data_IF_898562153792
#
_entry.id   IF_898562153792
#
_cell.length_a   1.000
_cell.length_b   1.000
_cell.length_c   1.000
_cell.angle_alpha   90.00
_cell.angle_beta   90.00
_cell.angle_gamma   90.00
#
_symmetry.space_group_name_H-M   'P 1'
#
loop_
_entity.id
_entity.type
_entity.pdbx_description
1 polymer ?
#
# COMPACT_ATOMS: atom_id res chain seq x y z
N UNK A 1 -15.13 4.88 -15.42
CA UNK A 1 -15.18 3.54 -14.85
C UNK A 1 -15.20 3.40 -13.31
N UNK A 2 -15.44 3.56 -12.08
CA UNK A 2 -14.71 3.01 -11.20
C UNK A 2 -14.82 1.50 -11.04
N UNK A 3 -13.55 0.69 -11.71
CA UNK A 3 -13.91 -0.59 -11.32
C UNK A 3 -13.99 -1.28 -9.70
N UNK A 4 -14.90 -1.90 -9.86
CA UNK A 4 -15.01 -2.95 -8.17
C UNK A 4 -13.95 -3.29 -8.02
N UNK A 5 -13.57 -2.92 -6.28
CA UNK A 5 -12.68 -3.74 -5.79
C UNK A 5 -12.83 -5.39 -6.19
N UNK A 6 -11.38 -6.06 -6.15
CA UNK A 6 -11.08 -7.53 -6.71
C UNK A 6 -10.87 -8.04 -5.23
N UNK A 7 -11.83 -8.98 -4.48
CA UNK A 7 -11.82 -9.52 -3.91
C UNK A 7 -11.17 -11.43 -4.28
N UNK A 8 -10.11 -11.73 -3.86
CA UNK A 8 -9.63 -13.14 -4.00
C UNK A 8 -10.59 -14.03 -2.64
N UNK A 9 -11.22 -15.12 -3.52
CA UNK A 9 -11.42 -15.95 -2.03
C UNK A 9 -10.79 -17.28 -2.51
N UNK A 10 -10.47 -18.00 -0.95
CA UNK A 10 -9.60 -19.22 -1.68
C UNK A 10 -10.15 -20.20 -0.55
N UNK A 11 -10.93 -21.22 -1.29
CA UNK A 11 -11.51 -22.02 -0.07
C UNK A 11 -11.72 -23.62 -0.80
N UNK A 12 -11.64 -24.82 -0.92
CA UNK A 12 -11.65 -25.80 -1.34
C UNK A 12 -13.08 -26.65 -1.41
N UNK A 13 -13.90 -26.03 -1.07
CA UNK A 13 -15.38 -26.04 -1.11
C UNK A 13 -16.17 -24.98 -1.98
N UNK A 14 -16.54 -25.29 -3.17
CA UNK A 14 -17.01 -24.86 -4.31
C UNK A 14 -18.76 -23.49 -3.77
N UNK A 15 -19.52 -24.71 -3.04
CA UNK A 15 -20.33 -23.81 -2.13
C UNK A 15 -20.15 -22.80 -1.25
N UNK A 16 -18.98 -22.74 -0.39
CA UNK A 16 -18.49 -22.08 0.27
C UNK A 16 -18.04 -20.69 -0.31
N UNK A 17 -17.16 -21.13 -1.65
CA UNK A 17 -16.97 -19.70 -2.63
C UNK A 17 -18.32 -19.11 -3.22
N UNK A 18 -19.17 -19.66 -3.86
CA UNK A 18 -20.71 -19.48 -4.06
C UNK A 18 -21.68 -18.89 -3.21
N UNK A 19 -21.43 -19.15 -1.99
CA UNK A 19 -22.15 -18.43 -0.91
C UNK A 19 -21.52 -17.40 -0.64
N UNK A 20 -19.97 -17.04 -0.72
CA UNK A 20 -19.00 -15.83 -0.10
C UNK A 20 -19.53 -15.07 -1.34
N UNK A 21 -19.16 -15.15 -2.31
CA UNK A 21 -19.94 -14.75 -3.79
C UNK A 21 -20.97 -13.72 -3.96
N UNK A 22 -21.79 -14.38 -3.26
CA UNK A 22 -23.19 -14.05 -3.41
C UNK A 22 -23.57 -12.91 -2.05
N UNK A 23 -22.41 -13.05 -1.30
CA UNK A 23 -22.81 -12.07 0.12
C UNK A 23 -21.80 -10.87 -0.36
N UNK A 24 -20.49 -10.86 -1.36
CA UNK A 24 -20.08 -9.77 -1.44
C UNK A 24 -20.39 -8.74 -2.60
N UNK A 25 -21.42 -9.81 -3.67
CA UNK A 25 -21.96 -8.90 -4.86
C UNK A 25 -23.07 -7.60 -4.12
N UNK A 26 -23.24 -6.81 -5.23
CA UNK A 26 -22.84 -6.22 -5.63
C UNK A 26 -21.95 -5.28 -5.93
N UNK A 27 -21.19 -5.41 -4.44
CA UNK A 27 -20.42 -4.21 -4.13
C UNK A 27 -18.42 -4.37 -3.99
N UNK A 28 -18.47 -5.53 -4.78
CA UNK A 28 -16.97 -6.15 -4.49
C UNK A 28 -17.27 -7.37 -6.10
N UNK A 29 -16.24 -6.97 -7.06
CA UNK A 29 -15.76 -8.17 -7.91
C UNK A 29 -14.71 -9.13 -7.61
N UNK A 30 -15.26 -10.55 -7.28
CA UNK A 30 -14.83 -11.77 -6.93
C UNK A 30 -13.56 -12.61 -8.11
N UNK A 31 -12.72 -13.18 -7.43
CA UNK A 31 -12.32 -14.22 -7.87
C UNK A 31 -11.95 -15.34 -7.16
N UNK A 32 -12.66 -16.66 -7.39
CA UNK A 32 -12.66 -17.59 -6.77
C UNK A 32 -11.25 -18.63 -7.05
N UNK A 33 -10.81 -19.14 -6.24
CA UNK A 33 -9.82 -20.01 -6.52
C UNK A 33 -9.62 -21.25 -5.76
N UNK A 34 -9.79 -22.78 -5.39
CA UNK A 34 -9.78 -24.13 -5.03
C UNK A 34 -8.71 -24.29 -4.00
N UNK A 35 -7.89 -23.61 -4.38
CA UNK A 35 -6.81 -24.37 -2.92
C UNK A 35 -5.19 -22.87 -3.29
N UNK A 36 -4.22 -22.94 -2.26
CA UNK A 36 -3.66 -21.85 -2.29
C UNK A 36 -2.51 -21.47 -3.36
N UNK A 37 -2.33 -22.79 -4.01
CA UNK A 37 -2.00 -22.81 -5.28
C UNK A 37 -1.98 -21.86 -6.11
N UNK A 38 -2.93 -22.01 -6.63
CA UNK A 38 -3.99 -21.37 -7.86
C UNK A 38 -4.29 -19.83 -7.20
N UNK A 39 -4.21 -19.46 -5.87
CA UNK A 39 -4.58 -17.98 -5.34
C UNK A 39 -2.83 -16.90 -5.84
N UNK A 40 -1.90 -18.16 -5.68
CA UNK A 40 -0.59 -17.60 -5.94
C UNK A 40 -0.74 -17.15 -7.31
N UNK A 41 -0.96 -18.17 -7.99
CA UNK A 41 -1.13 -17.69 -9.54
C UNK A 41 -2.02 -16.60 -10.26
N UNK A 42 -3.38 -16.44 -9.14
CA UNK A 42 -4.18 -15.52 -9.33
C UNK A 42 -3.49 -14.19 -9.28
N UNK A 43 -2.90 -14.02 -7.97
CA UNK A 43 -1.97 -13.02 -7.65
C UNK A 43 -1.12 -12.39 -8.85
N UNK A 44 -0.29 -13.34 -9.41
CA UNK A 44 0.56 -12.85 -10.48
C UNK A 44 -0.64 -12.23 -11.55
N UNK A 45 -1.21 -12.30 -11.92
CA UNK A 45 -2.39 -11.88 -13.04
C UNK A 45 -3.44 -11.17 -12.58
N UNK A 46 -3.53 -10.47 -11.43
CA UNK A 46 -4.76 -9.50 -11.25
C UNK A 46 -4.22 -8.56 -9.95
N UNK A 47 -4.80 -7.61 -10.06
CA UNK A 47 -4.69 -6.68 -8.85
C UNK A 47 -5.71 -7.18 -7.80
N UNK A 48 -5.51 -7.53 -6.49
CA UNK A 48 -6.06 -7.71 -5.79
C UNK A 48 -6.38 -7.26 -4.44
N UNK A 49 -7.32 -6.76 -4.22
CA UNK A 49 -6.55 -6.02 -3.06
C UNK A 49 -7.42 -6.61 -1.76
N UNK A 50 -7.88 -7.37 -1.59
CA UNK A 50 -8.23 -8.27 -0.29
C UNK A 50 -8.51 -9.68 -0.78
N UNK A 51 -8.18 -10.47 0.66
CA UNK A 51 -7.85 -12.14 0.19
C UNK A 51 -8.90 -12.47 1.38
N UNK A 52 -9.63 -13.63 1.32
CA UNK A 52 -10.41 -14.35 2.20
C UNK A 52 -9.84 -15.54 1.92
N UNK A 53 -9.22 -16.50 2.85
CA UNK A 53 -9.17 -17.78 2.40
C UNK A 53 -9.32 -18.82 4.02
N UNK A 54 -9.88 -19.69 3.52
CA UNK A 54 -10.08 -20.76 4.51
C UNK A 54 -8.75 -21.00 4.75
N UNK A 55 -8.55 -21.46 6.48
CA UNK A 55 -7.61 -21.90 6.87
C UNK A 55 -7.58 -23.51 6.99
N UNK A 56 -8.11 -24.42 6.76
CA UNK A 56 -8.26 -25.95 6.57
C UNK A 56 -8.85 -25.96 5.10
N UNK A 57 -7.71 -26.15 4.19
CA UNK A 57 -7.27 -26.89 2.72
C UNK A 57 -6.28 -27.73 2.73
N UNK A 58 -6.87 -28.52 1.73
CA UNK A 58 -5.60 -29.48 1.01
C UNK A 58 -4.05 -28.95 0.36
N UNK A 59 -2.77 -29.69 0.63
CA UNK A 59 -2.03 -29.24 0.48
C UNK A 59 -1.26 -28.33 0.51
N UNK A 60 -1.97 -27.06 0.66
CA UNK A 60 -1.52 -25.40 1.31
C UNK A 60 -2.45 -25.45 2.05
N UNK A 61 -2.55 -25.01 3.16
CA UNK A 61 -3.46 -24.71 4.49
C UNK A 61 -3.23 -22.84 4.82
N UNK A 62 -4.30 -22.28 4.50
CA UNK A 62 -4.80 -20.75 5.09
C UNK A 62 -3.45 -20.28 5.16
N UNK A 63 -3.00 -20.69 6.52
CA UNK A 63 -1.65 -20.41 7.11
C UNK A 63 -0.18 -20.08 6.26
N UNK A 64 0.12 -21.15 5.51
CA UNK A 64 1.09 -21.17 4.66
C UNK A 64 1.19 -20.71 3.84
N UNK A 65 -0.55 -20.11 3.17
CA UNK A 65 -0.70 -18.86 1.95
C UNK A 65 -0.67 -18.23 2.82
N UNK A 66 -0.97 -17.41 3.59
CA UNK A 66 -0.63 -16.06 4.29
C UNK A 66 0.91 -15.61 4.62
N UNK A 67 1.61 -16.55 5.06
CA UNK A 67 3.27 -16.66 5.34
C UNK A 67 3.75 -16.17 3.85
N UNK A 68 3.23 -16.80 3.21
CA UNK A 68 3.94 -16.70 1.79
C UNK A 68 3.89 -15.51 1.31
N UNK A 69 2.71 -15.06 1.31
CA UNK A 69 2.14 -13.77 0.24
C UNK A 69 2.85 -12.96 1.52
N UNK A 70 2.97 -12.59 2.60
CA UNK A 70 3.05 -11.63 3.96
C UNK A 70 4.57 -11.04 3.65
N UNK A 71 5.32 -12.48 3.80
CA UNK A 71 6.66 -12.85 3.31
C UNK A 71 6.94 -12.06 1.67
N UNK A 72 6.39 -11.74 0.83
CA UNK A 72 6.33 -11.60 -0.88
C UNK A 72 6.43 -9.83 -0.84
N UNK A 73 7.24 -9.39 -1.46
CA UNK A 73 7.82 -8.22 -1.25
C UNK A 73 6.06 -7.43 -2.21
N UNK A 74 6.08 -8.46 -3.54
CA UNK A 74 5.22 -7.75 -4.45
C UNK A 74 3.44 -7.64 -3.50
N UNK A 75 3.41 -8.96 -2.71
CA UNK A 75 1.60 -9.13 -2.35
C UNK A 75 1.78 -8.85 -1.07
N UNK A 76 2.65 -8.49 0.17
CA UNK A 76 2.44 -8.35 1.46
C UNK A 76 1.85 -7.08 1.65
N UNK A 77 1.77 -6.32 0.90
CA UNK A 77 0.49 -5.04 1.13
C UNK A 77 -1.00 -5.69 1.32
N UNK A 78 -1.48 -6.33 0.55
CA UNK A 78 -2.43 -6.98 0.61
C UNK A 78 -3.42 -7.98 1.87
N UNK A 79 -4.57 -7.09 1.88
CA UNK A 79 -5.21 -8.01 3.44
C UNK A 79 -5.72 -9.06 3.08
N UNK A 80 -5.46 -9.77 4.45
CA UNK A 80 -5.75 -11.25 4.46
C UNK A 80 -6.73 -11.60 5.80
N UNK A 81 -7.95 -12.01 5.37
CA UNK A 81 -9.48 -12.50 6.33
C UNK A 81 -8.79 -14.19 6.13
N UNK A 82 -8.27 -14.43 7.38
CA UNK A 82 -8.43 -15.99 7.47
C UNK A 82 -10.22 -16.65 7.79
N UNK A 83 -10.83 -17.50 7.38
CA UNK A 83 -11.90 -17.93 7.87
C UNK A 83 -11.30 -18.99 8.76
N UNK A 84 -11.91 -19.51 9.35
CA UNK A 84 -11.75 -20.69 10.56
C UNK A 84 -12.72 -21.52 10.88
N UNK A 85 -12.59 -23.04 11.01
CA UNK A 85 -13.54 -23.99 11.92
C UNK A 85 -12.79 -24.16 13.06
N UNK A 86 -11.64 -23.81 13.79
CA UNK A 86 -10.76 -23.95 14.61
C UNK A 86 -10.74 -22.88 15.84
N UNK A 87 -11.64 -23.20 16.97
CA UNK A 87 -12.01 -22.15 17.90
C UNK A 87 -11.02 -21.85 19.02
N UNK A 88 -9.45 -22.17 18.57
CA UNK A 88 -8.24 -22.45 19.60
C UNK A 88 -7.81 -20.79 19.61
N UNK A 89 -7.57 -20.08 21.30
CA UNK A 89 -6.77 -19.42 20.89
C UNK A 89 -5.37 -19.43 20.20
N UNK A 90 -4.65 -20.35 20.17
CA UNK A 90 -3.72 -20.75 19.48
C UNK A 90 -3.30 -20.24 18.23
N UNK A 91 -4.62 -21.27 17.78
CA UNK A 91 -4.86 -21.08 16.30
C UNK A 91 -4.82 -19.84 15.90
N UNK A 92 -5.72 -18.74 16.41
CA UNK A 92 -5.89 -17.19 16.49
C UNK A 92 -4.26 -16.16 16.36
N UNK A 93 -3.33 -16.98 17.35
CA UNK A 93 -2.38 -16.48 18.08
C UNK A 93 -1.31 -16.75 17.03
N UNK A 94 -1.48 -17.38 16.12
CA UNK A 94 -0.60 -18.20 15.37
C UNK A 94 -1.48 -17.74 13.55
N UNK A 95 -2.18 -17.13 13.27
CA UNK A 95 -2.74 -16.41 12.06
C UNK A 95 -2.28 -14.99 12.49
N UNK A 96 -2.58 -14.52 13.85
CA UNK A 96 -1.76 -12.90 13.45
C UNK A 96 -0.29 -12.79 13.82
N UNK A 97 0.23 -13.51 14.26
CA UNK A 97 1.57 -13.77 14.09
C UNK A 97 2.30 -13.83 12.84
N UNK A 98 1.58 -14.93 11.91
CA UNK A 98 2.19 -15.01 10.50
C UNK A 98 1.57 -13.56 9.62
N UNK A 99 0.97 -12.66 10.36
CA UNK A 99 0.69 -11.15 9.57
C UNK A 99 -0.82 -11.65 9.25
N UNK A 100 -1.94 -12.27 8.94
CA UNK A 100 -2.95 -11.99 8.93
C UNK A 100 -3.70 -10.96 9.49
N UNK A 101 -4.28 -10.10 8.74
CA UNK A 101 -4.91 -8.89 9.48
C UNK A 101 -6.11 -9.24 9.99
N UNK A 102 -6.98 -10.20 9.91
CA UNK A 102 -8.37 -11.03 10.63
C UNK A 102 -8.26 -12.40 10.22
N UNK A 103 -9.29 -12.93 11.72
CA UNK A 103 -9.36 -13.88 11.90
C UNK A 103 -11.13 -13.94 12.33
N UNK A 104 -11.60 -14.59 11.25
CA UNK A 104 -13.56 -14.99 11.41
C UNK A 104 -13.44 -16.43 11.81
N UNK A 105 -13.77 -16.65 12.76
CA UNK A 105 -14.30 -17.98 13.45
C UNK A 105 -16.05 -18.65 12.02
N UNK A 106 -15.83 -19.54 11.76
CA UNK A 106 -17.15 -19.96 10.69
C UNK A 106 -18.11 -20.80 12.28
N UNK A 107 -19.26 -21.11 12.55
CA UNK A 107 -19.95 -20.10 11.48
C UNK A 107 -20.08 -18.66 11.59
N UNK A 108 -20.33 -17.23 10.84
CA UNK A 108 -20.11 -15.94 10.83
C UNK A 108 -21.03 -15.50 10.15
N UNK A 109 -21.68 -14.09 10.68
CA UNK A 109 -22.58 -13.37 9.80
C UNK A 109 -22.29 -12.77 8.59
N UNK A 110 -22.75 -12.45 7.92
CA UNK A 110 -23.19 -11.79 6.28
C UNK A 110 -21.65 -10.04 7.41
N UNK A 111 -23.37 -9.49 8.19
CA UNK A 111 -22.75 -8.18 8.52
C UNK A 111 -21.17 -8.29 9.14
N UNK A 112 -20.82 -9.42 10.03
CA UNK A 112 -19.11 -9.67 10.28
C UNK A 112 -18.71 -9.41 9.57
N UNK A 113 -18.66 -10.32 8.35
CA UNK A 113 -17.18 -10.30 7.39
C UNK A 113 -17.77 -8.88 6.73
N UNK A 114 -18.40 -8.46 6.35
CA UNK A 114 -18.44 -6.73 5.42
C UNK A 114 -18.23 -5.45 6.32
N UNK A 115 -18.35 -5.84 7.57
CA UNK A 115 -17.74 -4.96 8.33
C UNK A 115 -16.32 -4.88 8.43
N UNK A 116 -15.91 -6.33 8.80
CA UNK A 116 -13.97 -6.63 8.77
C UNK A 116 -13.30 -5.95 7.75
N UNK A 117 -14.24 -6.43 6.53
CA UNK A 117 -13.93 -5.56 5.21
C UNK A 117 -13.33 -4.35 5.29
N UNK A 118 -14.78 -3.85 5.25
CA UNK A 118 -14.96 -2.47 4.97
C UNK A 118 -13.74 -1.54 6.17
N UNK A 119 -13.56 -2.06 7.46
CA UNK A 119 -12.61 -1.46 8.17
C UNK A 119 -10.89 -1.76 7.64
N UNK A 120 -10.57 -2.84 7.45
CA UNK A 120 -9.10 -3.17 6.63
C UNK A 120 -9.42 -2.03 5.07
N UNK A 121 -9.82 -1.95 4.59
CA UNK A 121 -9.50 -1.11 3.01
C UNK A 121 -10.12 -0.12 3.42
N UNK A 122 -11.29 0.46 4.43
CA UNK A 122 -10.99 2.11 4.40
C UNK A 122 -9.88 2.64 5.53
N UNK A 123 -9.30 1.92 6.23
CA UNK A 123 -7.99 2.33 7.04
C UNK A 123 -6.73 2.73 6.63
N UNK A 124 -6.57 1.27 5.30
CA UNK A 124 -5.81 1.80 4.29
C UNK A 124 -5.70 3.04 3.60
N UNK A 125 -7.23 3.14 2.98
CA UNK A 125 -7.11 4.43 2.27
C UNK A 125 -7.16 5.71 3.22
N UNK A 126 -7.26 5.79 4.56
CA UNK A 126 -7.26 6.96 5.39
C UNK A 126 -5.17 7.16 5.66
N UNK A 127 -4.75 5.45 6.14
CA UNK A 127 -3.13 6.14 5.67
C UNK A 127 -2.74 6.65 4.35
N UNK A 128 -3.24 6.25 3.19
CA UNK A 128 -2.68 7.26 1.93
C UNK A 128 -3.25 8.41 1.74
N UNK A 129 -4.00 8.92 2.14
CA UNK A 129 -4.84 10.26 1.94
C UNK A 129 -3.95 10.84 2.82
N UNK A 130 -3.84 10.73 4.33
CA UNK A 130 -2.72 11.16 5.07
C UNK A 130 -1.53 11.58 4.96
N UNK A 131 -1.05 10.74 3.93
CA UNK A 131 0.55 11.08 3.87
C UNK A 131 0.45 11.07 2.63
N UNK A 132 -0.49 11.26 1.87
CA UNK A 132 -0.26 12.08 0.00
C UNK A 132 -0.65 13.68 0.69
N UNK A 133 -1.40 14.06 1.53
CA UNK A 133 -1.73 15.86 2.41
C UNK A 133 -0.62 15.94 2.90
N UNK A 134 0.26 15.21 4.46
CA UNK A 134 0.56 15.72 5.40
C UNK A 134 2.57 15.70 4.32
N UNK A 135 3.05 17.41 4.27
CA UNK A 135 4.15 17.55 3.72
C UNK A 135 5.30 16.76 4.63
N UNK A 136 4.87 17.10 5.88
CA UNK A 136 5.98 16.25 6.85
C UNK A 136 6.13 14.42 7.23
N UNK A 137 5.04 13.82 6.92
CA UNK A 137 4.74 12.28 7.03
C UNK A 137 5.38 11.68 6.37
N UNK A 138 6.42 10.47 6.83
CA UNK A 138 7.20 9.94 6.07
C UNK A 138 6.83 8.63 5.26
N UNK A 139 7.28 8.30 4.40
CA UNK A 139 6.85 7.28 3.52
C UNK A 139 6.36 5.87 4.21
N UNK A 140 7.18 5.11 5.07
CA UNK A 140 6.68 4.10 6.10
C UNK A 140 5.92 4.10 6.73
N UNK A 141 5.24 5.42 7.07
CA UNK A 141 3.55 5.33 7.74
C UNK A 141 2.85 4.32 6.82
N UNK A 142 2.79 3.78 5.70
CA UNK A 142 2.03 3.40 4.94
C UNK A 142 2.42 1.51 5.00
N UNK A 143 3.14 1.44 5.48
CA UNK A 143 3.52 0.33 5.75
C UNK A 143 2.79 -1.11 6.76
N UNK A 144 2.04 -1.90 6.10
CA UNK A 144 1.13 -2.71 6.94
C UNK A 144 2.06 -3.64 7.27
N UNK A 145 3.18 -3.93 6.70
CA UNK A 145 4.02 -5.62 7.30
C UNK A 145 5.27 -5.26 7.31
N UNK A 146 6.42 -5.98 7.61
CA UNK A 146 7.92 -5.87 7.78
C UNK A 146 8.60 -5.57 6.47
N UNK A 147 7.77 -6.54 5.53
CA UNK A 147 8.16 -6.66 3.98
C UNK A 147 7.99 -4.97 3.41
N UNK A 148 6.40 -4.58 4.13
CA UNK A 148 6.30 -3.08 3.30
C UNK A 148 7.31 -2.17 3.73
N UNK A 149 7.83 -2.12 5.12
CA UNK A 149 8.55 -0.98 5.45
C UNK A 149 9.77 -1.26 4.75
N UNK A 150 10.54 -2.35 4.37
CA UNK A 150 11.78 -2.35 4.29
C UNK A 150 11.54 -2.15 2.44
N UNK A 151 10.85 -2.71 2.17
CA UNK A 151 10.62 -1.78 0.44
C UNK A 151 10.17 -0.39 0.35
N UNK A 152 9.34 0.19 1.17
CA UNK A 152 9.46 1.54 1.49
C UNK A 152 10.48 2.76 2.04
N UNK A 153 11.47 1.89 2.66
CA UNK A 153 12.58 2.82 3.31
C UNK A 153 13.21 2.54 2.22
N UNK A 154 14.06 1.37 1.42
CA UNK A 154 14.44 1.30 0.26
C UNK A 154 14.36 2.15 -0.95
N UNK A 155 13.26 2.32 -1.16
CA UNK A 155 12.41 3.03 -1.68
C UNK A 155 12.70 4.64 -1.93
N UNK A 156 12.77 4.79 -0.70
CA UNK A 156 13.14 6.40 -0.14
C UNK A 156 14.45 7.22 -0.28
N UNK A 157 15.08 6.10 0.20
CA UNK A 157 16.56 6.31 0.23
C UNK A 157 17.04 5.98 -1.10
N UNK A 158 16.46 5.11 -2.37
CA UNK A 158 16.75 5.72 -3.39
C UNK A 158 16.47 7.02 -4.00
N UNK A 159 15.53 7.21 -3.97
CA UNK A 159 14.97 8.67 -4.36
C UNK A 159 15.52 9.72 -3.86
N UNK A 160 15.77 9.59 -2.44
CA UNK A 160 16.69 10.93 -1.56
C UNK A 160 18.11 10.64 -2.13
N UNK A 161 18.62 9.63 -2.51
CA UNK A 161 20.36 9.75 -2.98
C UNK A 161 20.05 10.04 -4.71
N UNK A 162 19.09 10.36 -5.12
CA UNK A 162 19.14 10.49 -6.58
C UNK A 162 17.96 11.96 -6.78
N UNK A 163 17.59 12.65 -5.33
CA UNK A 163 16.80 13.51 -5.53
C UNK A 163 16.65 15.05 -6.67
N UNK A 164 18.20 15.50 -6.60
CA UNK A 164 19.02 16.43 -7.39
C UNK A 164 18.40 16.31 -9.10
N UNK A 165 18.57 14.79 -9.15
CA UNK A 165 18.53 14.47 -10.72
C UNK A 165 17.39 14.86 -10.77
N UNK A 166 17.34 15.60 -12.18
CA UNK A 166 15.80 15.93 -12.95
C UNK A 166 15.54 14.82 -13.62
N UNK A 167 16.18 13.79 -13.87
CA UNK A 167 16.16 12.70 -15.26
C UNK A 167 15.54 11.33 -14.47
N UNK A 168 15.33 11.33 -13.01
CA UNK A 168 15.41 10.04 -12.32
C UNK A 168 13.67 9.71 -12.64
N UNK A 169 13.98 8.92 -13.72
CA UNK A 169 12.52 7.87 -14.05
C UNK A 169 12.07 6.62 -13.48
N UNK A 170 10.91 6.41 -13.70
CA UNK A 170 10.30 4.79 -13.28
C UNK A 170 11.41 3.73 -13.64
N UNK A 171 11.92 3.81 -14.83
CA UNK A 171 12.95 2.76 -15.35
C UNK A 171 14.05 2.74 -14.49
N UNK A 172 14.80 3.85 -14.04
CA UNK A 172 16.38 4.24 -13.88
C UNK A 172 15.82 3.41 -11.95
N UNK A 173 14.67 4.03 -11.38
CA UNK A 173 14.00 3.70 -10.24
C UNK A 173 13.81 2.28 -10.21
N UNK A 174 13.29 1.28 -10.85
CA UNK A 174 12.73 -0.29 -10.71
C UNK A 174 14.21 -0.79 -11.21
N UNK A 175 15.38 -0.38 -11.70
CA UNK A 175 16.78 -0.59 -11.91
C UNK A 175 17.39 -1.12 -10.74
N UNK A 176 17.64 0.27 -9.76
CA UNK A 176 17.94 0.59 -8.44
C UNK A 176 17.19 -0.29 -7.12
N UNK A 177 16.05 -0.41 -7.56
CA UNK A 177 15.20 -1.49 -6.42
C UNK A 177 15.58 -2.99 -7.51
N UNK A 178 16.33 -4.02 -8.43
CA UNK A 178 16.19 -4.61 -8.87
C UNK A 178 14.79 -5.15 -8.79
N UNK A 179 14.07 -4.38 -9.69
CA UNK A 179 12.83 -4.87 -9.82
C UNK A 179 12.21 -5.10 -11.39
N UNK A 180 11.48 -5.39 -11.98
CA UNK A 180 10.91 -4.92 -13.18
C UNK A 180 9.90 -4.06 -12.67
N UNK A 181 9.81 -2.67 -14.10
CA UNK A 181 9.16 -1.78 -14.44
C UNK A 181 7.42 -2.16 -13.59
N UNK A 182 6.77 -3.27 -14.33
CA UNK A 182 5.93 -3.75 -13.63
C UNK A 182 5.24 -3.95 -12.52
N UNK A 183 6.25 -4.64 -12.02
CA UNK A 183 6.04 -5.02 -10.19
C UNK A 183 6.44 -4.18 -9.65
N UNK A 184 7.28 -3.06 -9.80
CA UNK A 184 7.53 -1.68 -9.34
C UNK A 184 5.96 -0.99 -9.14
N UNK A 185 5.83 -0.71 -10.53
CA UNK A 185 4.66 0.01 -10.36
C UNK A 185 3.16 -0.76 -10.06
N UNK A 186 3.06 -1.76 -9.86
CA UNK A 186 2.03 -2.79 -9.33
C UNK A 186 2.30 -2.36 -7.75
N UNK A 187 3.43 -2.32 -7.30
CA UNK A 187 3.52 -2.39 -5.61
C UNK A 187 3.37 -0.94 -4.95
N UNK A 188 3.74 0.29 -6.13
CA UNK A 188 3.86 1.65 -5.10
C UNK A 188 2.09 2.15 -5.25
N UNK A 189 1.62 1.04 -6.67
CA UNK A 189 0.32 1.45 -6.70
C UNK A 189 -0.27 1.75 -5.58
N UNK A 190 -0.33 -0.12 -5.65
CA UNK A 190 -0.99 -1.03 -4.64
C UNK A 190 -0.88 -0.52 -2.81
N UNK A 191 0.27 0.28 -2.29
CA UNK A 191 0.53 1.06 -1.29
C UNK A 191 0.21 2.06 -0.98
N UNK A 192 0.20 2.92 -2.02
CA UNK A 192 0.50 4.34 -1.99
C UNK A 192 -0.93 5.33 -2.82
N UNK A 193 -1.39 4.93 -3.66
CA UNK A 193 -2.37 4.88 -4.78
C UNK A 193 -1.93 5.82 -5.42
N UNK A 194 -0.45 6.01 -5.56
CA UNK A 194 0.54 6.79 -6.85
C UNK A 194 1.26 5.90 -7.45
N UNK A 195 1.12 6.63 -8.75
CA UNK A 195 2.34 5.98 -9.48
C UNK A 195 3.38 6.42 -8.87
N UNK A 196 4.72 5.38 -10.07
CA UNK A 196 6.11 5.86 -9.33
C UNK A 196 6.67 6.97 -9.74
N UNK A 197 6.11 7.90 -10.86
CA UNK A 197 6.61 8.94 -11.07
C UNK A 197 5.70 10.28 -10.09
N UNK A 198 4.73 10.08 -9.79
CA UNK A 198 4.07 11.08 -8.33
C UNK A 198 4.75 10.49 -7.20
N UNK A 199 4.73 9.46 -7.43
CA UNK A 199 5.52 9.37 -5.66
C UNK A 199 7.40 10.15 -5.61
N UNK A 200 7.97 9.65 -6.49
CA UNK A 200 9.07 10.66 -6.79
C UNK A 200 8.47 12.03 -6.68
N UNK A 201 7.59 12.79 -7.33
CA UNK A 201 7.57 14.01 -7.14
C UNK A 201 6.80 14.45 -5.60
N UNK A 202 6.42 13.54 -5.20
CA UNK A 202 5.73 13.65 -3.71
C UNK A 202 6.87 13.61 -2.67
N UNK A 203 7.74 12.86 -2.80
CA UNK A 203 9.12 12.90 -2.30
C UNK A 203 10.35 14.07 -2.41
N UNK A 204 10.18 14.34 -3.61
CA UNK A 204 10.42 15.90 -3.72
C UNK A 204 10.20 16.67 -2.95
N UNK A 205 9.09 16.87 -2.89
CA UNK A 205 8.24 17.62 -2.78
C UNK A 205 8.09 18.02 -0.90
N UNK A 206 8.00 17.08 -0.46
CA UNK A 206 8.12 16.70 1.20
C UNK A 206 9.52 16.86 1.39
N UNK A 207 10.46 16.37 0.94
CA UNK A 207 12.54 16.98 1.27
C UNK A 207 12.13 18.38 1.01
N UNK A 208 11.51 18.95 0.09
CA UNK A 208 11.58 20.55 -0.26
C UNK A 208 10.63 21.54 1.45
N UNK A 209 9.85 20.54 1.70
CA UNK A 209 8.67 21.32 2.87
C UNK A 209 9.63 21.13 3.90
N UNK A 210 10.82 20.18 4.42
CA UNK A 210 11.65 20.11 5.25
C UNK A 210 12.76 21.13 4.98
N UNK A 211 13.20 21.34 3.85
CA UNK A 211 14.40 22.16 3.50
C UNK A 211 13.73 23.80 4.14
N UNK A 212 12.42 24.60 3.74
CA UNK A 212 11.40 25.03 3.79
C UNK A 212 11.49 25.61 5.05
N UNK A 213 11.44 24.74 6.38
CA UNK A 213 11.55 24.62 7.80
C UNK A 213 12.54 24.87 8.16
N UNK A 214 13.83 24.35 7.90
CA UNK A 214 15.18 24.80 8.53
C UNK A 214 15.28 26.29 7.83
N UNK A 215 14.70 26.73 7.42
CA UNK A 215 15.11 28.26 6.92
C UNK A 215 16.17 28.66 6.90
N UNK A 216 17.17 27.71 5.30
CA UNK A 216 18.90 28.10 5.77
C UNK A 216 18.52 28.48 4.39
N UNK A 217 18.18 27.82 3.56
CA UNK A 217 18.20 28.20 2.31
C UNK A 217 16.84 28.64 1.07
N UNK A 218 17.66 29.48 0.00
CA UNK A 218 16.72 30.01 -0.41
C UNK A 218 15.56 29.40 -1.61
N UNK A 219 14.52 29.88 -2.27
CA UNK A 219 13.54 29.33 -3.01
C UNK A 219 14.25 28.35 -4.10
N UNK A 220 15.14 29.15 -5.04
CA UNK A 220 15.44 28.42 -5.79
C UNK A 220 16.61 27.41 -5.96
N UNK A 221 17.28 27.37 -4.85
CA UNK A 221 18.49 26.74 -3.91
C UNK A 221 17.70 25.19 -3.62
N UNK A 222 16.43 25.22 -3.10
CA UNK A 222 15.78 24.23 -2.64
C UNK A 222 15.22 23.65 -3.82
N UNK A 223 14.78 24.52 -4.74
CA UNK A 223 14.20 23.61 -6.38
C UNK A 223 15.41 23.09 -6.87
N UNK A 224 16.32 23.56 -6.94
CA UNK A 224 17.61 22.82 -7.25
C UNK A 224 18.30 21.81 -6.74
N UNK A 225 18.44 21.50 -5.23
CA UNK A 225 18.24 20.32 -3.99
C UNK A 225 17.42 19.33 -4.63
N UNK A 226 15.82 19.71 -4.85
CA UNK A 226 15.06 18.69 -5.19
C UNK A 226 14.95 18.38 -6.64
N UNK A 227 15.63 18.41 -7.09
CA UNK A 227 15.33 18.09 -8.68
C UNK A 227 14.32 18.79 -9.42
N UNK A 228 13.73 19.94 -9.14
CA UNK A 228 13.52 20.91 -9.79
C UNK A 228 13.56 21.46 -10.94
N UNK A 229 13.38 21.88 -12.41
CA UNK A 229 14.08 22.26 -13.25
C UNK A 229 14.18 23.94 -13.12
N UNK A 230 12.89 24.47 -12.28
CA UNK A 230 13.23 25.76 -12.21
C UNK A 230 12.30 26.19 -10.78
N UNK A 231 12.26 27.70 -10.38
CA UNK A 231 11.93 27.69 -9.06
C UNK A 231 10.18 27.48 -8.97
N UNK A 232 9.69 28.34 -10.35
CA UNK A 232 8.63 28.48 -11.01
C UNK A 232 7.80 27.17 -10.91
N UNK A 233 8.75 25.63 -11.19
CA UNK A 233 8.22 24.51 -11.39
C UNK A 233 7.39 24.49 -9.91
N UNK A 234 8.97 24.44 -9.30
CA UNK A 234 9.01 23.79 -8.05
C UNK A 234 7.46 24.36 -7.15
N UNK A 235 7.80 25.40 -7.39
CA UNK A 235 6.50 26.45 -6.38
C UNK A 235 4.62 26.22 -6.73
N UNK A 236 4.65 25.69 -8.21
CA UNK A 236 3.41 25.77 -8.49
C UNK A 236 2.91 24.33 -8.13
N UNK A 237 4.18 23.31 -8.32
CA UNK A 237 3.81 22.11 -7.88
C UNK A 237 3.35 21.55 -6.51
N UNK A 238 4.49 22.19 -5.54
CA UNK A 238 4.18 22.60 -4.16
C UNK A 238 2.93 23.07 -3.67
N UNK A 239 2.27 23.74 -4.25
CA UNK A 239 0.65 24.53 -4.21
C UNK A 239 0.13 23.62 -4.55
N UNK A 240 0.04 23.05 -5.72
CA UNK A 240 -1.14 22.46 -6.03
C UNK A 240 -0.90 20.78 -5.46
N UNK A 241 0.10 20.91 -4.82
CA UNK A 241 0.09 19.36 -3.83
C UNK A 241 -0.23 19.91 -2.68
N UNK A 242 -0.25 20.77 -1.54
CA UNK A 242 -0.14 21.08 -0.08
C UNK A 242 -1.31 22.36 0.00
N UNK A 243 -2.12 23.27 -0.77
CA UNK A 243 -2.69 23.74 -0.78
C UNK A 243 -2.28 25.05 -0.25
N UNK A 244 -0.94 25.71 -0.27
CA UNK A 244 -0.53 26.44 0.00
C UNK A 244 0.94 27.20 -0.47
N UNK A 245 1.27 27.93 -0.79
CA UNK A 245 2.46 28.75 -1.21
C UNK A 245 3.95 28.21 -0.41
N UNK A 246 5.02 27.86 -0.80
CA UNK A 246 5.97 27.14 0.03
C UNK A 246 6.68 28.64 0.75
N UNK A 247 6.50 30.16 0.46
CA UNK A 247 6.95 31.05 1.14
C UNK A 247 5.78 31.26 2.81
N UNK A 248 4.68 30.97 2.65
CA UNK A 248 3.53 30.69 3.32
C UNK A 248 4.10 29.76 4.33
N UNK A 249 3.98 28.87 3.21
CA UNK A 249 4.38 27.50 4.46
C UNK A 249 5.16 27.52 5.23
N UNK A 250 6.63 28.13 5.05
CA UNK A 250 7.81 28.40 5.69
C UNK A 250 7.25 29.67 6.57
N UNK A 251 6.69 30.79 6.19
CA UNK A 251 6.40 31.89 7.43
C UNK A 251 5.40 31.19 8.95
N UNK A 252 4.41 30.05 8.26
CA UNK A 252 3.92 29.43 9.48
C UNK A 252 4.01 28.64 10.30
N UNK A 253 5.48 28.04 9.84
CA UNK A 253 5.89 27.18 10.95
C UNK A 253 7.37 27.58 11.20
N UNK A 254 8.15 28.57 11.04
CA UNK A 254 9.00 29.33 11.42
C UNK A 254 7.95 30.03 12.94
N UNK A 255 6.65 30.35 12.81
CA UNK A 255 6.19 31.48 14.21
C UNK A 255 5.62 30.46 15.10
N UNK A 256 6.19 28.96 15.46
CA UNK A 256 5.96 27.93 16.11
C UNK A 256 6.79 27.72 17.27
N UNK A 257 7.84 28.46 17.48
CA UNK A 257 8.86 28.10 18.10
C UNK A 257 8.88 29.07 19.51
#
# INVERSE_FOLDING_TARGET
MNQLPLILLVDDEEEILDFLERILQPKYAVLKTLNGQEALQALASNVVQLIISDVMMPEMDGFALCSLIKSNVEYSHIPIILLTAKNTIQAKVQGLELGADAYIEKPFSKEHLLAQMASLLTNRNMVREYFANSPLVHINTMAHTKADEQFLAALHAIIIEHIEDVELDVEQLARYMNMSRVTLYRKITAISDHTPLELIHLTRLKKAAELLVSGDYKMYEIAAMTGFSSQSNFTRNFHKQFGVAPTDYAARKGSGQ
#
